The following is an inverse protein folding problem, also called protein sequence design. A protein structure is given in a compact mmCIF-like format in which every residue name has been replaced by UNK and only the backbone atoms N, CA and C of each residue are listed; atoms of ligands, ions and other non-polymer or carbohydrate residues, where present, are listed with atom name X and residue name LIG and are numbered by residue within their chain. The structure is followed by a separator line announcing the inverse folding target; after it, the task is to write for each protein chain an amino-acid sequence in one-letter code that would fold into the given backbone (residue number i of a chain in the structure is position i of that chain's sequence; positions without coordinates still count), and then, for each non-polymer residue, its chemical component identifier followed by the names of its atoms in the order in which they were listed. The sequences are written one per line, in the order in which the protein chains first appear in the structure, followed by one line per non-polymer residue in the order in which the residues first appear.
data_IF_853728096173
#
_entry.id   IF_853728096173
#
_cell.length_a   1.000
_cell.length_b   1.000
_cell.length_c   1.000
_cell.angle_alpha   90.00
_cell.angle_beta   90.00
_cell.angle_gamma   90.00
#
_symmetry.space_group_name_H-M   'P 1'
#
loop_
_entity.id
_entity.type
_entity.pdbx_description
1 polymer ?
#
# COMPACT_ATOMS: atom_id res chain seq x y z
N UNK A 1 40.10 7.27 -14.23
CA UNK A 1 38.22 7.44 -14.51
C UNK A 1 37.61 6.90 -14.16
N UNK A 2 36.49 7.67 -13.58
CA UNK A 2 35.38 7.14 -13.02
C UNK A 2 34.49 6.74 -13.64
N UNK A 3 33.97 5.56 -13.87
CA UNK A 3 32.95 5.33 -15.03
C UNK A 3 31.24 5.62 -14.07
N UNK A 4 31.40 6.75 -14.16
CA UNK A 4 30.04 7.18 -13.89
C UNK A 4 28.67 7.47 -14.83
N UNK A 5 27.89 5.90 -14.93
CA UNK A 5 26.46 5.91 -15.77
C UNK A 5 25.95 4.63 -15.16
N UNK A 6 25.16 4.42 -14.06
CA UNK A 6 24.02 3.94 -14.20
C UNK A 6 22.84 4.78 -12.95
N UNK A 7 22.75 6.45 -13.59
CA UNK A 7 21.56 6.73 -12.74
C UNK A 7 20.01 6.28 -14.09
N UNK A 8 19.45 5.73 -13.43
CA UNK A 8 17.91 5.61 -14.11
C UNK A 8 17.75 6.90 -13.51
N UNK A 9 17.79 7.69 -14.22
CA UNK A 9 17.19 9.28 -13.96
C UNK A 9 15.42 8.80 -14.41
N UNK A 10 14.68 8.33 -13.03
CA UNK A 10 12.78 8.67 -13.48
C UNK A 10 12.58 10.12 -13.33
N UNK A 11 12.48 10.90 -14.29
CA UNK A 11 12.30 12.26 -14.66
C UNK A 11 11.60 12.38 -13.55
N UNK A 12 10.37 11.75 -13.04
CA UNK A 12 9.50 12.58 -12.11
C UNK A 12 9.23 10.82 -11.34
N UNK A 13 9.21 11.35 -9.91
CA UNK A 13 9.45 10.11 -8.90
C UNK A 13 8.14 10.63 -8.25
N UNK A 14 7.11 9.77 -8.67
CA UNK A 14 5.70 9.79 -8.75
C UNK A 14 5.39 10.63 -6.62
N UNK A 15 6.23 9.78 -5.63
CA UNK A 15 6.14 9.81 -3.99
C UNK A 15 6.41 11.23 -4.42
N UNK A 16 7.44 12.39 -5.11
CA UNK A 16 7.70 13.60 -4.61
C UNK A 16 6.55 14.28 -5.21
N UNK A 17 5.21 13.68 -6.20
CA UNK A 17 4.43 14.59 -6.46
C UNK A 17 2.99 14.61 -5.75
N UNK A 18 2.81 13.48 -5.15
CA UNK A 18 1.59 12.86 -4.30
C UNK A 18 2.04 13.70 -2.49
N UNK A 19 1.72 14.92 -2.30
CA UNK A 19 1.64 15.21 -0.94
C UNK A 19 1.07 14.76 0.15
N UNK A 20 1.30 14.41 1.36
CA UNK A 20 0.91 13.92 2.46
C UNK A 20 0.17 14.38 3.05
N UNK A 21 0.32 15.94 2.70
CA UNK A 21 -0.83 16.88 3.38
C UNK A 21 -2.15 16.50 2.51
N UNK A 22 -2.11 16.57 1.63
CA UNK A 22 -3.30 15.91 0.69
C UNK A 22 -4.19 14.75 0.82
N UNK A 23 -2.86 13.68 0.87
CA UNK A 23 -3.61 12.06 1.30
C UNK A 23 -4.42 12.51 2.76
N UNK A 24 -3.33 13.40 3.92
CA UNK A 24 -4.46 12.85 5.24
C UNK A 24 -5.69 13.91 4.76
N UNK A 25 -5.75 15.05 4.26
CA UNK A 25 -7.32 15.33 3.99
C UNK A 25 -8.15 14.70 2.96
N UNK A 26 -7.13 13.77 1.92
CA UNK A 26 -8.52 13.16 1.33
C UNK A 26 -8.54 11.98 2.39
N UNK A 27 -8.40 11.24 3.16
CA UNK A 27 -8.62 10.84 4.00
C UNK A 27 -9.82 11.08 5.03
N UNK A 28 -9.50 12.23 5.82
CA UNK A 28 -10.48 12.94 6.36
C UNK A 28 -11.44 12.91 6.03
N UNK A 29 -11.80 13.39 5.00
CA UNK A 29 -13.10 13.46 4.38
C UNK A 29 -13.72 12.26 3.92
N UNK A 30 -12.90 11.18 3.31
CA UNK A 30 -13.92 10.30 3.28
C UNK A 30 -14.06 9.41 4.55
N UNK A 31 -13.33 9.87 5.45
CA UNK A 31 -13.64 8.98 6.91
C UNK A 31 -15.10 9.94 7.66
N UNK A 32 -15.05 11.32 7.56
CA UNK A 32 -15.93 12.18 8.37
C UNK A 32 -16.63 13.46 7.13
N UNK A 33 -17.35 12.74 6.21
CA UNK A 33 -17.76 13.86 5.25
C UNK A 33 -18.62 14.76 5.75
N UNK A 34 -19.18 14.21 7.00
CA UNK A 34 -20.17 15.70 7.27
C UNK A 34 -19.06 16.23 8.78
N UNK A 35 -18.93 15.59 9.51
CA UNK A 35 -18.26 15.78 11.30
C UNK A 35 -17.82 14.92 11.56
N UNK A 36 -16.69 15.45 12.28
CA UNK A 36 -15.74 14.62 13.00
C UNK A 36 -16.04 13.85 14.30
N UNK A 37 -16.25 12.50 14.26
CA UNK A 37 -17.02 11.87 15.00
C UNK A 37 -15.95 10.56 15.68
N UNK A 38 -15.78 11.04 17.16
CA UNK A 38 -14.92 9.94 18.24
C UNK A 38 -15.03 8.71 17.35
N UNK A 39 -13.74 8.28 17.09
CA UNK A 39 -13.65 6.14 16.81
C UNK A 39 -14.33 5.75 17.84
N UNK A 40 -13.82 6.01 18.92
CA UNK A 40 -14.14 4.74 20.27
C UNK A 40 -15.76 4.80 20.53
N UNK A 41 -16.27 6.56 20.94
CA UNK A 41 -17.87 6.62 21.03
C UNK A 41 -18.58 6.99 20.30
N UNK A 42 -18.19 7.68 19.11
CA UNK A 42 -18.96 8.37 18.19
C UNK A 42 -19.97 8.96 18.47
N UNK A 43 -19.55 9.92 19.47
CA UNK A 43 -19.55 11.44 19.83
C UNK A 43 -19.11 12.28 18.97
N UNK A 44 -20.57 13.29 18.83
CA UNK A 44 -19.40 14.80 18.04
C UNK A 44 -19.10 15.73 19.13
N UNK A 45 -18.61 15.60 20.32
CA UNK A 45 -17.88 16.60 21.01
C UNK A 45 -16.48 16.01 20.96
N UNK A 46 -16.31 16.35 19.73
CA UNK A 46 -14.63 16.40 19.42
C UNK A 46 -13.67 18.02 19.54
N UNK A 47 -12.64 17.85 20.29
CA UNK A 47 -12.02 18.87 20.05
C UNK A 47 -10.61 19.17 19.27
N UNK A 48 -10.06 19.97 18.47
CA UNK A 48 -8.73 19.82 18.16
C UNK A 48 -7.70 19.86 19.06
N UNK A 49 -6.35 18.53 19.52
CA UNK A 49 -5.77 18.31 20.21
C UNK A 49 -4.18 18.79 19.23
N UNK A 50 -4.10 19.53 18.60
CA UNK A 50 -2.68 20.07 18.01
C UNK A 50 -2.46 18.89 17.04
N UNK A 51 -1.26 18.79 16.73
CA UNK A 51 -0.96 17.88 15.55
C UNK A 51 -0.02 16.58 15.91
N UNK A 52 0.33 15.76 15.51
CA UNK A 52 1.53 14.65 15.72
C UNK A 52 2.86 15.48 15.73
N UNK A 53 4.22 15.13 16.19
CA UNK A 53 5.66 15.94 16.39
C UNK A 53 5.95 14.95 15.25
N UNK A 54 5.74 14.19 14.65
CA UNK A 54 6.77 13.68 13.54
C UNK A 54 5.80 13.81 11.96
N UNK A 55 4.57 13.87 11.98
CA UNK A 55 3.89 14.31 10.67
C UNK A 55 2.65 15.50 11.10
N UNK A 56 3.56 16.64 11.25
CA UNK A 56 2.11 18.09 11.08
C UNK A 56 1.25 18.26 10.21
N UNK A 57 1.39 17.12 9.09
CA UNK A 57 -0.21 16.90 8.49
C UNK A 57 -1.05 15.84 9.36
N UNK A 58 -1.04 14.92 10.28
CA UNK A 58 -1.65 14.48 11.11
C UNK A 58 -2.09 15.43 12.33
N UNK A 59 -3.48 15.67 12.12
CA UNK A 59 -4.35 15.69 13.21
C UNK A 59 -4.41 14.82 14.93
N UNK A 60 -4.46 15.90 15.67
CA UNK A 60 -5.04 14.89 17.22
C UNK A 60 -6.23 15.46 17.56
N UNK A 61 -7.24 14.72 17.84
CA UNK A 61 -8.30 14.68 18.55
C UNK A 61 -8.47 14.27 20.06
N UNK A 62 -9.36 15.43 21.02
CA UNK A 62 -9.60 14.84 22.22
C UNK A 62 -11.22 14.55 22.21
N UNK A 63 -11.72 13.51 22.83
CA UNK A 63 -13.31 13.41 22.64
C UNK A 63 -14.00 14.14 24.54
N UNK A 64 -14.60 14.96 24.28
CA UNK A 64 -14.84 15.18 25.41
C UNK A 64 -16.09 14.64 25.76
N UNK A 65 -16.46 13.70 25.30
CA UNK A 65 -17.73 12.57 25.95
C UNK A 65 -16.68 10.87 26.80
N UNK A 66 -16.11 10.66 26.08
CA UNK A 66 -15.12 9.37 26.73
C UNK A 66 -13.78 10.08 27.24
N UNK A 67 -13.14 11.19 26.96
CA UNK A 67 -11.90 11.43 27.40
C UNK A 67 -10.97 10.73 26.75
N UNK A 68 -11.23 10.05 25.45
CA UNK A 68 -10.37 9.57 24.57
C UNK A 68 -9.30 10.48 23.83
N UNK A 69 -8.45 10.22 23.29
CA UNK A 69 -7.55 10.81 22.49
C UNK A 69 -7.72 9.90 21.03
N UNK A 70 -7.84 10.16 19.80
CA UNK A 70 -7.59 9.83 18.10
C UNK A 70 -7.33 10.80 16.87
N UNK A 71 -6.38 9.69 16.57
CA UNK A 71 -6.06 10.92 15.01
C UNK A 71 -6.42 10.27 13.99
N UNK A 72 -6.24 11.35 12.99
CA UNK A 72 -6.99 10.57 11.72
C UNK A 72 -6.60 9.35 10.76
N UNK A 73 -5.75 8.68 11.76
CA UNK A 73 -5.67 7.46 11.73
C UNK A 73 -5.95 5.96 12.33
N UNK A 74 -6.63 6.60 13.53
CA UNK A 74 -6.72 5.36 14.56
C UNK A 74 -8.10 4.78 14.08
N UNK A 75 -7.73 3.12 14.65
CA UNK A 75 -8.60 2.37 14.09
C UNK A 75 -8.35 1.87 12.17
N UNK A 76 -7.90 2.54 11.20
CA UNK A 76 -7.51 2.61 10.00
C UNK A 76 -5.99 1.26 10.26
N UNK A 77 -6.14 0.94 8.77
CA UNK A 77 -5.11 0.04 8.50
C UNK A 77 -3.43 1.05 8.16
N UNK A 78 -3.77 2.10 8.50
CA UNK A 78 -2.73 3.24 8.14
C UNK A 78 -2.26 3.51 9.89
N UNK A 79 -2.75 3.41 10.79
CA UNK A 79 -2.89 3.32 12.36
C UNK A 79 -1.05 2.95 12.55
N UNK A 80 -0.13 3.55 13.26
CA UNK A 80 0.88 3.37 14.20
C UNK A 80 2.39 2.87 13.15
N UNK A 81 1.92 3.25 12.08
CA UNK A 81 2.87 3.63 11.10
C UNK A 81 3.39 4.80 10.79
N UNK A 82 5.17 4.28 11.08
CA UNK A 82 6.22 5.14 10.75
C UNK A 82 6.58 6.02 9.75
N UNK A 83 5.81 5.75 8.29
CA UNK A 83 6.08 5.50 7.11
C UNK A 83 4.93 6.55 6.35
N UNK A 84 5.46 7.87 5.93
CA UNK A 84 4.40 8.47 5.28
C UNK A 84 3.12 7.86 4.78
N UNK A 85 1.85 8.75 4.74
CA UNK A 85 0.56 8.02 4.26
C UNK A 85 0.56 7.87 2.63
N UNK A 86 1.33 9.06 2.00
CA UNK A 86 1.55 8.90 0.77
C UNK A 86 1.60 7.32 -0.17
N UNK A 87 2.98 6.91 0.89
CA UNK A 87 3.26 5.43 0.18
C UNK A 87 2.57 4.52 0.17
N UNK A 88 1.50 4.34 1.77
CA UNK A 88 0.59 3.33 1.66
C UNK A 88 -0.45 4.04 0.61
N UNK A 89 -0.98 5.30 0.26
CA UNK A 89 -2.11 5.26 -0.62
C UNK A 89 -1.67 5.21 -1.75
N UNK A 90 -0.10 5.37 -2.27
CA UNK A 90 0.44 4.78 -3.63
C UNK A 90 0.45 3.00 -3.87
N UNK A 91 0.65 2.78 -2.59
CA UNK A 91 0.85 1.42 -2.84
C UNK A 91 -0.63 0.59 -3.60
N UNK A 92 -1.59 1.41 -2.40
CA UNK A 92 -2.69 0.92 -2.89
C UNK A 92 -3.20 1.17 -4.81
N UNK A 93 -2.92 2.58 -4.99
CA UNK A 93 -3.30 2.47 -6.17
C UNK A 93 -2.43 1.62 -7.23
N UNK A 94 -1.17 1.50 -7.03
CA UNK A 94 -0.53 0.64 -7.62
C UNK A 94 -0.75 -1.14 -7.62
N UNK A 95 -1.72 -1.17 -6.66
CA UNK A 95 -2.61 -2.62 -6.74
C UNK A 95 -3.40 -2.50 -7.01
N UNK A 96 -4.04 -1.42 -7.09
CA UNK A 96 -5.41 -0.95 -8.47
C UNK A 96 -4.92 -1.60 -9.93
N UNK A 97 -3.51 -1.02 -10.12
CA UNK A 97 -3.54 -0.98 -11.67
C UNK A 97 -2.50 -2.33 -11.89
N UNK A 98 -2.76 -3.46 -10.98
CA UNK A 98 -2.52 -4.63 -10.95
C UNK A 98 -0.96 -5.06 -11.11
N UNK A 99 -0.23 -4.13 -10.69
CA UNK A 99 1.44 -3.91 -10.94
C UNK A 99 1.76 -5.15 -9.64
N UNK A 100 2.76 -5.84 -10.25
CA UNK A 100 3.85 -6.66 -9.34
C UNK A 100 4.17 -5.99 -7.89
N UNK A 101 4.84 -7.02 -6.69
CA UNK A 101 5.17 -6.26 -6.08
C UNK A 101 6.61 -5.80 -6.21
N UNK A 102 7.58 -6.04 -7.46
CA UNK A 102 9.07 -5.74 -7.37
C UNK A 102 8.90 -4.46 -8.30
N UNK A 103 7.58 -4.57 -9.50
CA UNK A 103 7.86 -3.25 -9.84
C UNK A 103 6.61 -2.05 -8.85
N UNK A 104 5.93 -2.50 -8.10
CA UNK A 104 5.50 -1.48 -6.88
C UNK A 104 7.36 -0.88 -5.95
N UNK A 105 7.67 -1.72 -5.67
CA UNK A 105 8.92 -1.68 -4.93
C UNK A 105 10.09 -0.55 -5.85
N UNK A 106 9.86 -1.09 -6.73
CA UNK A 106 10.80 -0.39 -7.77
C UNK A 106 10.57 1.28 -8.12
N UNK A 107 9.22 0.89 -8.04
CA UNK A 107 8.53 2.88 -8.42
C UNK A 107 8.33 3.71 -7.36
N UNK A 108 8.29 2.84 -6.04
CA UNK A 108 8.55 3.55 -4.17
C UNK A 108 9.59 3.56 -3.93
N UNK A 109 10.43 2.87 -4.79
CA UNK A 109 12.19 2.64 -4.04
C UNK A 109 12.18 2.36 -2.73
N UNK A 110 11.49 1.32 -2.18
CA UNK A 110 11.55 0.72 -1.12
C UNK A 110 11.58 -1.20 -1.68
N UNK A 111 12.36 -1.53 -0.11
CA UNK A 111 12.10 -2.94 0.00
C UNK A 111 11.02 -3.45 -0.35
N UNK A 112 11.33 -5.11 -1.08
CA UNK A 112 10.53 -6.19 -1.58
C UNK A 112 9.29 -6.82 -0.78
N UNK A 113 10.44 -6.76 0.46
CA UNK A 113 9.86 -7.39 1.67
C UNK A 113 8.88 -6.59 2.29
N UNK A 114 9.27 -5.24 2.63
CA UNK A 114 8.09 -3.79 2.87
C UNK A 114 7.09 -3.88 2.38
N UNK A 115 7.40 -3.93 0.73
CA UNK A 115 5.73 -4.08 -0.07
C UNK A 115 4.95 -5.22 -0.04
N UNK A 116 5.85 -6.72 0.09
CA UNK A 116 5.17 -7.60 0.60
C UNK A 116 4.39 -7.68 1.57
N UNK A 117 4.73 -7.30 2.75
CA UNK A 117 4.32 -6.75 4.19
C UNK A 117 2.72 -5.73 3.65
N UNK A 118 3.05 -4.25 3.19
CA UNK A 118 2.28 -3.84 2.84
C UNK A 118 0.90 -4.27 1.84
N UNK A 119 1.58 -4.77 0.81
CA UNK A 119 0.12 -5.23 0.10
C UNK A 119 -0.71 -6.74 0.82
N UNK A 120 0.23 -7.36 1.79
CA UNK A 120 -0.65 -8.10 3.00
C UNK A 120 -1.37 -7.83 3.68
N UNK A 121 -1.46 -6.83 4.55
CA UNK A 121 -2.04 -5.87 5.42
C UNK A 121 -3.19 -5.19 4.23
N UNK A 122 -3.05 -4.56 3.16
CA UNK A 122 -3.83 -4.13 2.22
C UNK A 122 -5.11 -5.15 1.33
N UNK A 123 -4.18 -5.81 1.22
CA UNK A 123 -5.09 -7.20 0.90
C UNK A 123 -6.26 -7.79 1.79
N UNK A 124 -5.48 -8.04 2.84
CA UNK A 124 -6.48 -8.26 4.14
C UNK A 124 -7.56 -7.53 4.42
N UNK A 125 -7.10 -6.38 4.77
CA UNK A 125 -7.95 -4.94 4.40
C UNK A 125 -9.48 -4.93 3.76
N UNK A 126 -9.17 -5.59 2.46
CA UNK A 126 -10.18 -5.59 1.31
C UNK A 126 -10.84 -6.96 1.77
N UNK A 127 -10.38 -7.63 1.71
CA UNK A 127 -11.03 -9.19 1.71
C UNK A 127 -11.77 -9.02 3.53
N UNK A 128 -11.65 -8.52 4.14
CA UNK A 128 -12.43 -8.15 5.31
C UNK A 128 -13.72 -7.63 5.26
N UNK A 129 -13.45 -6.56 3.95
CA UNK A 129 -14.34 -5.42 3.96
C UNK A 129 -15.38 -5.87 2.83
N UNK A 130 -14.98 -6.58 1.84
CA UNK A 130 -15.70 -7.57 1.11
C UNK A 130 -17.23 -7.68 1.56
N UNK A 131 -18.38 -7.66 0.72
CA UNK A 131 -19.82 -7.96 1.39
C UNK A 131 -19.46 -9.24 1.15
N UNK A 132 -20.33 -10.76 1.71
CA UNK A 132 -20.52 -11.54 1.26
C UNK A 132 -21.95 -11.63 0.27
N UNK A 133 -21.22 -12.37 -0.61
CA UNK A 133 -22.51 -12.42 -1.77
C UNK A 133 -23.03 -12.99 -1.63
N UNK A 134 -24.24 -12.76 -1.54
CA UNK A 134 -26.13 -13.68 -1.61
C UNK A 134 -26.24 -13.28 -3.15
N UNK A 135 -26.41 -14.88 -3.38
CA UNK A 135 -26.85 -15.29 -5.30
C UNK A 135 -28.01 -15.44 -4.72
N UNK A 136 -29.07 -14.89 -6.07
CA UNK A 136 -30.05 -15.14 -6.07
C UNK A 136 -30.29 -15.18 -8.03
N UNK A 137 -31.69 -16.16 -8.08
CA UNK A 137 -31.60 -16.10 -9.38
C UNK A 137 -30.80 -17.62 -10.31
N UNK A 138 -30.81 -17.16 -11.55
CA UNK A 138 -30.38 -18.15 -12.19
C UNK A 138 -28.57 -17.14 -12.08
N UNK A 139 -27.34 -18.29 -11.94
CA UNK A 139 -26.26 -18.53 -11.11
C UNK A 139 -25.36 -18.85 -12.67
N UNK A 140 -24.57 -18.28 -13.03
CA UNK A 140 -23.07 -18.85 -14.10
C UNK A 140 -22.09 -18.81 -13.24
N UNK A 141 -21.47 -19.92 -13.18
CA UNK A 141 -19.77 -20.18 -12.89
C UNK A 141 -19.16 -20.45 -14.38
N UNK A 142 -17.85 -19.83 -13.86
CA UNK A 142 -16.66 -19.79 -14.76
C UNK A 142 -15.70 -20.37 -14.29
N UNK A 143 -14.70 -20.74 -14.33
CA UNK A 143 -13.40 -21.61 -13.60
C UNK A 143 -11.94 -20.58 -14.60
N UNK A 144 -11.26 -20.40 -13.77
CA UNK A 144 -9.97 -19.81 -14.06
C UNK A 144 -8.86 -20.88 -13.50
N UNK A 145 -7.90 -20.96 -14.17
CA UNK A 145 -7.02 -21.80 -13.52
C UNK A 145 -5.82 -20.96 -13.40
N UNK A 146 -5.06 -20.98 -12.32
CA UNK A 146 -4.11 -19.79 -11.78
C UNK A 146 -3.20 -21.06 -11.07
N UNK A 147 -1.84 -21.22 -11.51
CA UNK A 147 -0.70 -21.72 -11.70
C UNK A 147 -0.20 -20.64 -10.01
N UNK A 148 -0.34 -21.71 -8.83
CA UNK A 148 0.32 -20.75 -7.62
C UNK A 148 1.63 -21.23 -7.23
N UNK A 149 2.26 -21.55 -8.51
CA UNK A 149 3.82 -21.98 -8.29
C UNK A 149 4.18 -23.33 -8.12
N UNK A 150 5.48 -23.61 -8.65
CA UNK A 150 5.95 -25.04 -8.88
C UNK A 150 6.57 -25.43 -7.64
N UNK A 151 5.79 -25.70 -6.47
CA UNK A 151 6.14 -26.07 -5.48
C UNK A 151 6.54 -27.52 -5.38
N UNK A 152 7.79 -27.70 -5.17
CA UNK A 152 8.88 -29.00 -5.28
C UNK A 152 9.43 -29.03 -6.88
N UNK A 153 9.04 -28.38 -7.73
CA UNK A 153 9.66 -28.51 -9.09
C UNK A 153 10.44 -26.94 -9.50
N UNK A 154 11.71 -26.67 -8.60
CA UNK A 154 12.30 -25.60 -8.97
C UNK A 154 13.14 -25.35 -10.40
N UNK A 155 13.23 -26.42 -10.97
CA UNK A 155 13.53 -26.40 -12.58
C UNK A 155 13.23 -26.39 -13.39
N UNK A 156 11.12 -26.21 -13.43
CA UNK A 156 10.48 -26.07 -14.27
C UNK A 156 10.30 -24.45 -14.18
N UNK A 157 10.84 -23.51 -13.56
CA UNK A 157 10.96 -22.06 -13.43
C UNK A 157 11.77 -21.63 -13.67
N UNK A 158 13.02 -22.22 -14.11
CA UNK A 158 14.31 -21.83 -14.34
C UNK A 158 14.29 -21.05 -15.25
N UNK A 159 14.31 -19.81 -15.62
CA UNK A 159 14.59 -19.16 -16.81
C UNK A 159 16.18 -19.20 -17.57
N UNK A 160 15.82 -20.13 -18.59
CA UNK A 160 16.78 -20.29 -19.52
C UNK A 160 17.74 -19.11 -19.48
N UNK A 161 18.48 -18.68 -19.33
CA UNK A 161 19.65 -17.52 -19.57
C UNK A 161 19.77 -17.90 -21.37
N UNK A 162 19.33 -17.17 -22.16
CA UNK A 162 19.51 -16.78 -23.56
C UNK A 162 20.83 -16.28 -23.19
N UNK A 163 21.81 -17.20 -23.73
CA UNK A 163 22.90 -16.58 -23.87
C UNK A 163 22.79 -15.62 -25.80
N UNK A 164 22.74 -14.14 -25.76
CA UNK A 164 22.72 -13.39 -26.44
C UNK A 164 24.00 -13.07 -26.67
N UNK A 165 24.81 -13.80 -27.71
CA UNK A 165 26.21 -13.28 -27.84
C UNK A 165 26.61 -11.28 -28.17
N UNK A 166 27.17 -10.95 -26.91
CA UNK A 166 27.44 -9.74 -27.08
C UNK A 166 26.86 -8.82 -25.60
N UNK A 167 26.26 -9.31 -24.98
CA UNK A 167 26.21 -8.14 -23.98
C UNK A 167 25.56 -9.12 -22.44
N UNK A 168 26.52 -9.05 -21.41
CA UNK A 168 25.96 -9.87 -20.55
C UNK A 168 25.69 -8.78 -19.18
N UNK A 169 24.24 -8.92 -19.60
CA UNK A 169 23.14 -7.85 -18.64
C UNK A 169 23.01 -8.48 -17.62
N UNK A 170 23.65 -8.62 -16.04
CA UNK A 170 23.28 -9.41 -14.74
C UNK A 170 21.86 -8.22 -14.39
N UNK A 171 21.40 -9.01 -14.73
CA UNK A 171 19.53 -9.34 -13.86
C UNK A 171 19.64 -10.08 -12.36
N UNK A 172 20.12 -8.89 -11.44
CA UNK A 172 19.68 -9.59 -10.13
C UNK A 172 19.32 -10.41 -10.03
N UNK A 173 19.52 -11.79 -9.34
CA UNK A 173 18.37 -12.64 -8.85
C UNK A 173 17.60 -11.73 -7.61
N UNK A 174 16.64 -11.95 -7.45
CA UNK A 174 16.43 -12.35 -6.60
C UNK A 174 14.57 -12.03 -6.20
N UNK A 175 13.42 -13.09 -6.74
CA UNK A 175 11.78 -12.70 -5.73
C UNK A 175 11.23 -14.20 -6.12
N UNK A 176 11.37 -15.23 -5.77
CA UNK A 176 10.64 -16.23 -6.04
C UNK A 176 10.84 -17.17 -4.08
N UNK A 177 10.12 -15.89 -3.42
CA UNK A 177 9.91 -16.56 -1.88
C UNK A 177 8.75 -15.71 -1.49
N UNK A 178 7.54 -16.68 -1.48
CA UNK A 178 6.48 -16.16 -1.25
C UNK A 178 6.61 -15.45 0.24
#
# INVERSE_FOLDING_TARGET
MKNSQNESHNILNIKGIIDDARCFCAVRELRWPEDIRCTHCQSDKVVDHGHDETHPERQRYHCGNCNGYFDDLAGTIFQGHHRALSVWILCLYFMGLNLSNSQIARELELNISDVQERTGQLRQGVVLRKPQAELHGEVEWDEVYVLAGHKGYPESVRKKTVKVEGTVSKVLADAVRW
#
